data_IF_571539184418
#
_entry.id   IF_571539184418
#
_cell.length_a   1.000
_cell.length_b   1.000
_cell.length_c   1.000
_cell.angle_alpha   90.00
_cell.angle_beta   90.00
_cell.angle_gamma   90.00
#
_symmetry.space_group_name_H-M   'P 1'
#
loop_
_entity.id
_entity.type
_entity.pdbx_description
1 polymer ?
#
# COMPACT_ATOMS: atom_id res chain seq x y z
N UNK A 1 14.73 -17.08 -4.26
CA UNK A 1 13.03 -16.63 -4.79
C UNK A 1 13.02 -15.52 -6.04
N UNK A 2 12.07 -16.10 -7.32
CA UNK A 2 11.90 -15.10 -8.06
C UNK A 2 10.30 -14.77 -8.27
N UNK A 3 9.56 -13.81 -9.12
CA UNK A 3 8.35 -13.56 -8.86
C UNK A 3 7.85 -14.29 -10.73
N UNK A 4 8.20 -15.21 -11.00
CA UNK A 4 7.98 -16.40 -11.66
C UNK A 4 7.98 -15.83 -12.97
N UNK A 5 8.99 -15.02 -13.70
CA UNK A 5 9.02 -14.52 -14.63
C UNK A 5 9.63 -15.76 -15.69
N UNK A 6 9.29 -15.69 -16.95
CA UNK A 6 9.38 -16.78 -17.69
C UNK A 6 11.40 -16.47 -18.00
N UNK A 7 11.57 -15.92 -17.95
CA UNK A 7 13.38 -15.25 -18.14
C UNK A 7 14.41 -16.39 -16.98
N UNK A 8 13.64 -16.23 -15.89
CA UNK A 8 14.17 -17.56 -14.30
C UNK A 8 14.00 -19.07 -15.01
N UNK A 9 13.22 -19.39 -15.97
CA UNK A 9 12.95 -21.05 -15.82
C UNK A 9 14.41 -21.63 -16.57
N UNK A 10 15.48 -20.84 -16.00
CA UNK A 10 16.60 -21.96 -16.83
C UNK A 10 17.39 -22.31 -15.47
N UNK A 11 16.51 -21.67 -13.72
CA UNK A 11 17.90 -21.43 -12.86
C UNK A 11 17.09 -22.93 -12.00
N UNK A 12 16.21 -23.71 -12.13
CA UNK A 12 16.03 -25.19 -12.24
C UNK A 12 16.90 -26.34 -12.66
N UNK A 13 17.29 -25.88 -13.99
CA UNK A 13 18.74 -26.32 -14.37
C UNK A 13 19.96 -26.34 -14.23
N UNK A 14 20.31 -25.34 -13.55
CA UNK A 14 21.42 -25.18 -12.14
C UNK A 14 22.17 -26.26 -11.96
N UNK A 15 23.44 -27.08 -12.14
CA UNK A 15 23.66 -28.17 -11.07
C UNK A 15 24.63 -27.97 -10.21
N UNK A 16 24.01 -27.05 -9.36
CA UNK A 16 24.70 -26.59 -8.03
C UNK A 16 23.97 -27.36 -7.01
N UNK A 17 25.17 -28.13 -6.16
CA UNK A 17 24.22 -29.06 -5.61
C UNK A 17 23.32 -28.43 -4.45
N UNK A 18 22.60 -28.55 -3.91
CA UNK A 18 21.56 -27.92 -2.84
C UNK A 18 20.77 -26.60 -3.35
N UNK A 19 21.01 -26.08 -4.80
CA UNK A 19 20.34 -24.87 -4.64
C UNK A 19 18.83 -25.55 -4.81
N UNK A 20 17.95 -24.82 -4.24
CA UNK A 20 16.49 -25.04 -4.13
C UNK A 20 15.70 -23.55 -4.71
N UNK A 21 15.45 -23.52 -6.00
CA UNK A 21 14.64 -22.28 -6.35
C UNK A 21 13.23 -22.06 -5.80
N UNK A 22 13.06 -21.21 -4.62
CA UNK A 22 11.81 -20.78 -4.81
C UNK A 22 11.38 -19.85 -4.93
N UNK A 23 10.04 -19.87 -5.95
CA UNK A 23 9.55 -19.24 -6.79
C UNK A 23 7.89 -18.63 -6.37
N UNK A 24 7.79 -17.10 -6.46
CA UNK A 24 6.47 -16.38 -5.48
C UNK A 24 5.76 -15.87 -6.68
N UNK A 25 5.04 -17.12 -6.97
CA UNK A 25 4.19 -16.87 -8.12
C UNK A 25 2.53 -16.00 -8.01
N UNK A 26 2.93 -14.52 -8.66
CA UNK A 26 1.82 -13.30 -8.23
C UNK A 26 0.33 -13.80 -9.14
N UNK A 27 0.41 -14.66 -9.27
CA UNK A 27 -0.79 -15.27 -9.79
C UNK A 27 -1.83 -16.19 -8.60
N UNK A 28 -0.62 -16.87 -7.63
CA UNK A 28 -1.42 -17.73 -6.69
C UNK A 28 -1.40 -16.21 -5.31
N UNK A 29 -2.52 -16.74 -4.32
CA UNK A 29 -2.54 -15.39 -3.50
C UNK A 29 -3.01 -14.17 -3.73
N UNK A 30 -3.82 -13.53 -4.73
CA UNK A 30 -4.06 -12.19 -4.99
C UNK A 30 -4.90 -11.96 -4.43
N UNK A 31 -6.03 -13.16 -3.88
CA UNK A 31 -6.32 -12.97 -2.56
C UNK A 31 -6.02 -13.94 -1.22
N UNK A 32 -5.84 -13.01 -0.29
CA UNK A 32 -5.67 -13.57 0.94
C UNK A 32 -6.36 -14.96 1.47
N UNK A 33 -5.68 -16.00 1.45
CA UNK A 33 -6.01 -17.68 1.42
C UNK A 33 -7.04 -17.64 2.68
N UNK A 34 -6.51 -16.71 3.95
CA UNK A 34 -7.14 -17.10 5.32
C UNK A 34 -8.32 -16.20 5.13
N UNK A 35 -8.30 -14.97 4.42
CA UNK A 35 -9.22 -13.84 4.81
C UNK A 35 -9.75 -13.38 2.87
N UNK A 36 -10.93 -13.90 2.95
CA UNK A 36 -11.23 -13.31 1.50
C UNK A 36 -11.51 -11.88 0.85
N UNK A 37 -11.41 -11.34 2.23
CA UNK A 37 -11.71 -9.76 1.87
C UNK A 37 -10.28 -9.21 2.10
N UNK A 38 -8.66 -9.80 1.84
CA UNK A 38 -7.73 -9.37 1.89
C UNK A 38 -7.07 -9.25 0.36
N UNK A 39 -7.62 -8.51 -0.82
CA UNK A 39 -7.00 -8.52 -1.68
C UNK A 39 -5.57 -7.91 -2.22
N UNK A 40 -4.54 -8.54 -2.53
CA UNK A 40 -3.09 -7.32 -3.22
C UNK A 40 -3.34 -6.16 -3.53
N UNK A 41 -3.85 -6.19 -4.47
CA UNK A 41 -4.83 -5.25 -5.59
C UNK A 41 -5.49 -4.43 -4.84
N UNK A 42 -6.03 -4.57 -3.83
CA UNK A 42 -6.86 -3.55 -2.73
C UNK A 42 -5.53 -2.43 -2.35
N UNK A 43 -4.36 -3.22 -2.18
CA UNK A 43 -3.67 -2.51 -1.24
C UNK A 43 -2.81 -1.76 -2.35
N UNK A 44 -1.86 -2.13 -3.51
CA UNK A 44 -1.64 -1.74 -4.23
C UNK A 44 -2.33 -0.31 -5.10
N UNK A 45 -3.94 -0.65 -5.21
CA UNK A 45 -4.21 0.53 -5.70
C UNK A 45 -4.45 1.62 -4.75
N UNK A 46 -4.72 1.21 -3.29
CA UNK A 46 -4.59 2.10 -2.40
C UNK A 46 -3.52 2.88 -1.94
N UNK A 47 -2.15 2.01 -2.33
CA UNK A 47 -0.49 3.03 -2.33
C UNK A 47 -0.50 3.86 -3.36
N UNK A 48 -0.94 3.22 -4.65
CA UNK A 48 -1.13 4.00 -6.18
C UNK A 48 -1.17 5.24 -5.62
N UNK A 49 -2.97 5.60 -5.41
CA UNK A 49 -3.36 6.49 -4.85
C UNK A 49 -2.62 7.62 -4.67
N UNK A 50 -2.33 6.93 -2.98
CA UNK A 50 -1.69 7.76 -1.54
C UNK A 50 -0.23 8.34 -2.45
N UNK A 51 0.43 7.35 -2.92
CA UNK A 51 1.70 8.05 -3.81
C UNK A 51 1.58 9.52 -4.73
N UNK A 52 0.40 9.35 -5.54
CA UNK A 52 0.30 10.01 -6.88
C UNK A 52 -0.29 11.18 -6.00
N UNK A 53 -1.20 11.82 -4.80
CA UNK A 53 -1.69 12.16 -4.18
C UNK A 53 -0.68 13.11 -3.18
N UNK A 54 0.05 12.29 -2.35
CA UNK A 54 0.53 12.80 -1.64
C UNK A 54 2.17 13.29 -1.58
N UNK A 55 2.05 12.45 -2.80
CA UNK A 55 4.03 12.58 -2.98
C UNK A 55 4.42 13.40 -4.13
N UNK A 56 4.01 12.25 -5.34
CA UNK A 56 3.76 13.20 -6.77
C UNK A 56 3.77 14.53 -7.32
N UNK A 57 2.52 14.64 -6.70
CA UNK A 57 2.16 16.41 -7.12
C UNK A 57 2.48 17.10 -6.37
N UNK A 58 2.74 16.78 -5.40
CA UNK A 58 4.16 17.86 -4.52
C UNK A 58 5.49 17.79 -4.79
N UNK A 59 5.81 17.14 -5.82
CA UNK A 59 7.04 16.93 -6.02
C UNK A 59 8.26 16.85 -5.79
N UNK A 60 7.90 15.88 -4.13
CA UNK A 60 8.55 15.51 -3.64
C UNK A 60 8.13 15.97 -1.93
N UNK A 61 8.12 14.97 -0.88
CA UNK A 61 7.71 15.14 0.72
C UNK A 61 9.14 15.18 1.17
N UNK A 62 9.05 15.79 2.50
CA UNK A 62 10.16 15.57 3.90
C UNK A 62 9.94 14.28 3.89
N UNK A 63 10.64 13.68 5.03
CA UNK A 63 10.73 12.62 5.10
C UNK A 63 9.64 12.47 7.12
N UNK A 64 10.03 13.44 7.48
CA UNK A 64 9.67 14.10 8.74
C UNK A 64 7.93 14.57 8.68
N UNK A 65 7.29 14.67 7.26
CA UNK A 65 6.22 14.54 7.11
C UNK A 65 5.37 13.69 6.69
N UNK A 66 6.31 12.33 6.41
CA UNK A 66 6.04 11.13 5.83
C UNK A 66 4.67 10.71 6.95
N UNK A 67 4.10 10.57 8.05
CA UNK A 67 3.56 10.00 9.08
C UNK A 67 1.81 11.08 8.76
N UNK A 68 2.48 12.39 8.81
CA UNK A 68 1.31 13.29 8.94
C UNK A 68 0.56 12.92 6.96
N UNK A 69 1.22 12.52 6.41
CA UNK A 69 0.47 12.67 5.11
C UNK A 69 -0.19 11.29 4.84
N UNK A 70 -0.10 10.32 6.02
CA UNK A 70 -0.49 9.10 6.18
C UNK A 70 -1.57 9.53 6.37
N UNK A 71 -1.79 10.00 7.58
CA UNK A 71 -3.43 10.91 8.42
C UNK A 71 -3.41 11.25 7.97
N UNK A 72 -2.98 12.16 6.85
CA UNK A 72 -4.53 13.05 6.18
C UNK A 72 -4.85 12.29 5.00
N UNK A 73 -4.10 11.33 4.80
CA UNK A 73 -4.95 10.61 3.49
C UNK A 73 -5.82 9.61 4.05
N UNK A 74 -5.34 8.92 5.04
CA UNK A 74 -6.37 7.83 5.87
C UNK A 74 -7.90 8.91 6.08
N UNK A 75 -7.56 9.99 6.93
CA UNK A 75 -8.67 11.25 7.26
C UNK A 75 -9.91 11.56 6.06
N UNK A 76 -9.25 12.02 4.71
CA UNK A 76 -9.41 12.45 4.21
C UNK A 76 -10.45 10.88 2.95
N UNK A 77 -9.88 9.45 3.40
CA UNK A 77 -10.87 8.63 2.60
C UNK A 77 -11.72 7.93 3.46
N UNK A 78 -11.83 8.39 4.58
CA UNK A 78 -12.67 7.54 5.40
C UNK A 78 -14.11 8.62 5.43
N UNK A 79 -13.28 10.15 5.38
CA UNK A 79 -14.66 11.06 5.75
C UNK A 79 -14.83 11.72 3.85
N UNK A 80 -15.03 10.98 3.09
CA UNK A 80 -15.21 11.22 1.56
C UNK A 80 -15.96 12.37 1.52
N UNK A 81 -17.24 11.81 2.14
CA UNK A 81 -18.66 12.43 1.64
C UNK A 81 -19.25 13.89 2.81
N UNK A 82 -18.44 13.60 3.75
CA UNK A 82 -18.72 14.89 4.32
C UNK A 82 -17.68 15.91 5.16
N UNK A 83 -16.22 15.84 4.32
CA UNK A 83 -15.08 16.29 4.48
C UNK A 83 -15.27 17.42 5.35
N UNK A 84 -16.16 18.26 4.91
CA UNK A 84 -16.26 19.47 5.79
C UNK A 84 -16.65 19.79 6.97
N UNK A 85 -17.70 18.79 6.96
CA UNK A 85 -18.21 18.94 8.55
C UNK A 85 -17.22 18.04 9.42
N UNK A 86 -16.57 17.24 8.82
CA UNK A 86 -15.80 15.93 10.04
C UNK A 86 -14.40 17.14 10.24
N UNK A 87 -14.14 18.02 9.41
CA UNK A 87 -12.91 18.74 9.39
C UNK A 87 -13.05 19.61 10.48
N UNK A 88 -14.03 20.73 10.68
CA UNK A 88 -14.56 21.50 11.65
C UNK A 88 -14.83 20.80 13.09
N UNK A 89 -15.59 19.30 12.76
CA UNK A 89 -15.60 18.68 14.35
C UNK A 89 -14.26 18.01 14.60
N UNK A 90 -13.28 17.88 13.70
CA UNK A 90 -11.74 17.08 14.22
C UNK A 90 -11.26 18.57 14.68
N UNK A 91 -11.34 19.91 14.35
CA UNK A 91 -10.90 20.90 14.90
C UNK A 91 -11.27 21.44 16.44
N UNK A 92 -12.63 21.17 16.23
CA UNK A 92 -13.46 21.50 17.59
C UNK A 92 -13.18 20.37 18.73
N UNK A 93 -12.66 18.97 18.00
CA UNK A 93 -12.53 18.39 19.27
C UNK A 93 -10.92 18.61 19.40
N UNK A 94 -10.11 19.25 19.06
CA UNK A 94 -8.48 19.35 19.01
C UNK A 94 -8.31 20.41 20.20
N UNK A 95 -9.24 21.56 19.97
CA UNK A 95 -8.79 23.12 20.25
C UNK A 95 -9.76 23.12 21.00
N UNK A 96 -11.37 23.17 21.66
CA UNK A 96 -12.33 23.58 22.11
C UNK A 96 -13.01 22.40 22.93
N UNK A 97 -12.72 21.46 22.85
CA UNK A 97 -13.12 20.70 23.93
C UNK A 97 -11.71 20.54 25.06
N UNK A 98 -11.81 20.86 25.99
CA UNK A 98 -10.99 20.75 27.64
C UNK A 98 -12.44 19.58 28.34
#
# INVERSE_FOLDING_TARGET
MTDGLRSYGGLDNWDVKNFQHDVVLHKYYFVDPENPWIHTNSIESTWQKFKHEQIKNKYGTKEELFTSYIDEFIWKRQFKENRMYEFWKTIYRLYFKC
#
